data_IF_692686738286
#
_entry.id   IF_692686738286
#
_cell.length_a   1.000
_cell.length_b   1.000
_cell.length_c   1.000
_cell.angle_alpha   90.00
_cell.angle_beta   90.00
_cell.angle_gamma   90.00
#
_symmetry.space_group_name_H-M   'P 1'
#
loop_
_entity.id
_entity.type
_entity.pdbx_description
1 polymer ?
#
# COMPACT_ATOMS: atom_id res chain seq x y z
N UNK A 1 -0.11 -7.42 6.48
CA UNK A 1 -1.34 -7.43 5.68
C UNK A 1 -2.26 -6.45 6.11
N UNK A 2 -3.23 -6.98 7.41
CA UNK A 2 -4.11 -6.00 8.24
C UNK A 2 -3.64 -4.88 8.59
N UNK A 3 -2.72 -4.51 9.15
CA UNK A 3 -2.19 -3.10 9.69
C UNK A 3 -2.14 -2.20 8.09
N UNK A 4 -1.97 -2.60 6.98
CA UNK A 4 -2.61 -1.57 6.03
C UNK A 4 -3.56 -1.12 5.23
N UNK A 5 -4.39 -2.35 5.65
CA UNK A 5 -6.05 -1.90 5.51
C UNK A 5 -6.64 -1.14 6.59
N UNK A 6 -6.29 -1.61 8.03
CA UNK A 6 -6.39 -0.35 9.10
C UNK A 6 -6.27 1.11 9.05
N UNK A 7 -4.98 1.29 8.53
CA UNK A 7 -4.47 2.62 8.18
C UNK A 7 -5.32 3.12 7.00
N UNK A 8 -5.40 2.69 5.95
CA UNK A 8 -6.33 2.65 4.09
C UNK A 8 -7.44 3.00 5.21
N UNK A 9 -8.52 2.58 6.06
CA UNK A 9 -9.57 2.64 6.67
C UNK A 9 -9.73 3.76 7.25
N UNK A 10 -8.30 4.47 8.43
CA UNK A 10 -8.81 4.92 9.23
C UNK A 10 -8.35 6.59 8.73
N UNK A 11 -7.33 6.25 7.39
CA UNK A 11 -6.67 7.67 7.18
C UNK A 11 -7.25 8.24 6.25
N UNK A 12 -7.48 7.01 4.82
CA UNK A 12 -8.18 7.64 3.57
C UNK A 12 -9.64 7.79 3.36
N UNK A 13 -10.07 6.39 4.04
CA UNK A 13 -11.92 5.95 3.74
C UNK A 13 -12.54 7.09 5.16
N UNK A 14 -11.80 7.08 6.21
CA UNK A 14 -13.05 7.51 7.53
C UNK A 14 -13.49 9.50 7.16
N UNK A 15 -14.78 8.88 6.74
CA UNK A 15 -15.01 10.37 6.49
C UNK A 15 -15.06 10.81 5.18
N UNK A 16 -14.82 9.90 4.30
CA UNK A 16 -14.66 10.24 2.23
C UNK A 16 -16.22 10.55 2.16
N UNK A 17 -16.09 12.18 1.40
CA UNK A 17 -17.49 12.28 0.83
C UNK A 17 -16.53 12.77 -0.68
N UNK A 18 -17.43 11.70 -1.79
CA UNK A 18 -17.08 11.90 -2.97
C UNK A 18 -18.67 12.27 -4.20
N UNK A 19 -18.58 12.64 -4.91
CA UNK A 19 -19.50 12.65 -5.80
C UNK A 19 -19.80 11.71 -6.94
N UNK A 20 -18.28 10.87 -7.35
CA UNK A 20 -18.76 10.06 -8.12
C UNK A 20 -17.78 8.81 -7.47
N UNK A 21 -17.85 7.77 -8.54
CA UNK A 21 -17.33 6.61 -8.46
C UNK A 21 -16.07 6.67 -8.41
N UNK A 22 -15.47 7.43 -10.05
CA UNK A 22 -13.93 7.52 -10.24
C UNK A 22 -13.27 8.40 -9.34
N UNK A 23 -14.07 9.06 -8.69
CA UNK A 23 -12.83 10.22 -7.63
C UNK A 23 -12.63 9.12 -6.46
N UNK A 24 -13.44 8.73 -6.05
CA UNK A 24 -13.31 7.43 -5.61
C UNK A 24 -11.81 6.60 -5.45
N UNK A 25 -12.04 6.39 -6.62
CA UNK A 25 -11.05 5.07 -7.17
C UNK A 25 -9.81 6.21 -7.42
N UNK A 26 -9.52 6.77 -8.55
CA UNK A 26 -8.85 7.84 -7.88
C UNK A 26 -7.63 8.20 -6.71
N UNK A 27 -8.36 8.31 -6.01
CA UNK A 27 -8.28 8.47 -4.48
C UNK A 27 -7.55 7.60 -3.61
N UNK A 28 -8.19 6.50 -4.24
CA UNK A 28 -7.62 5.26 -3.09
C UNK A 28 -5.97 5.00 -4.32
N UNK A 29 -6.14 5.29 -5.40
CA UNK A 29 -4.66 5.12 -6.24
C UNK A 29 -3.77 5.79 -5.73
N UNK A 30 -4.06 7.13 -5.84
CA UNK A 30 -3.16 8.22 -4.96
C UNK A 30 -2.83 8.40 -3.71
N UNK A 31 -3.37 7.34 -2.53
CA UNK A 31 -3.07 7.03 -1.54
C UNK A 31 -1.77 5.84 -1.63
N UNK A 32 -2.10 4.68 -2.68
CA UNK A 32 -1.18 4.30 -2.57
C UNK A 32 0.37 4.12 -3.32
N UNK A 33 0.28 5.84 -4.37
CA UNK A 33 1.35 5.93 -4.58
C UNK A 33 2.11 7.00 -3.65
N UNK A 34 1.24 7.52 -2.83
CA UNK A 34 1.94 8.22 -1.77
C UNK A 34 2.62 7.05 -0.70
N UNK A 35 1.84 5.66 -0.35
CA UNK A 35 2.24 5.11 0.56
C UNK A 35 3.54 4.31 0.12
N UNK A 36 3.51 4.09 -1.12
CA UNK A 36 4.93 3.38 -2.44
C UNK A 36 6.23 4.50 -2.14
N UNK A 37 6.08 5.59 -2.06
CA UNK A 37 7.12 5.93 -2.03
C UNK A 37 8.08 6.02 -1.16
N UNK A 38 7.44 6.09 0.40
CA UNK A 38 8.40 5.80 1.37
C UNK A 38 7.51 4.19 1.91
N UNK A 39 8.33 3.28 1.30
CA UNK A 39 8.22 1.67 1.76
C UNK A 39 8.52 1.49 2.90
N UNK A 40 7.31 1.10 4.00
CA UNK A 40 6.97 0.45 5.27
C UNK A 40 7.69 -0.14 5.54
N UNK A 41 8.97 -0.16 6.29
CA UNK A 41 10.02 -1.86 6.10
C UNK A 41 9.12 -2.29 8.02
N UNK A 42 8.67 -3.39 7.37
CA UNK A 42 7.96 -4.15 8.65
C UNK A 42 8.46 -5.42 9.07
N UNK A 43 8.99 -4.91 10.41
CA UNK A 43 9.93 -5.39 11.22
C UNK A 43 9.19 -6.81 11.81
N UNK A 44 8.32 -7.61 11.46
CA UNK A 44 7.62 -9.15 11.43
C UNK A 44 8.33 -9.90 11.88
N UNK A 45 8.78 -10.69 13.47
CA UNK A 45 9.78 -11.44 13.60
C UNK A 45 8.81 -12.98 13.81
N UNK A 46 7.90 -13.15 12.55
CA UNK A 46 7.70 -14.24 12.32
C UNK A 46 8.76 -15.06 11.41
N UNK A 47 8.90 -16.40 11.84
CA UNK A 47 9.76 -17.63 10.98
C UNK A 47 10.88 -16.97 10.73
N UNK A 48 11.79 -15.85 11.39
CA UNK A 48 12.87 -15.44 10.59
C UNK A 48 13.90 -16.42 10.69
N UNK A 49 14.05 -17.17 11.55
CA UNK A 49 14.73 -18.67 11.22
C UNK A 49 14.88 -19.37 9.78
N UNK A 50 14.00 -19.08 8.95
CA UNK A 50 13.89 -20.05 7.87
C UNK A 50 14.04 -18.66 6.94
N UNK A 51 13.73 -17.31 6.98
CA UNK A 51 14.25 -16.34 5.89
C UNK A 51 16.09 -15.91 5.93
N UNK A 52 16.66 -16.12 4.88
CA UNK A 52 18.23 -16.14 4.87
C UNK A 52 18.48 -14.33 4.76
N UNK A 53 18.89 -13.85 5.72
CA UNK A 53 19.04 -12.45 5.69
C UNK A 53 20.41 -11.73 4.65
N UNK A 54 20.60 -12.64 3.85
CA UNK A 54 20.86 -12.00 2.53
C UNK A 54 19.70 -11.69 1.35
N UNK A 55 18.92 -12.71 1.07
CA UNK A 55 17.86 -12.22 0.65
C UNK A 55 17.14 -10.67 0.35
N UNK A 56 17.23 -9.91 -0.83
CA UNK A 56 16.69 -8.78 -0.76
C UNK A 56 15.18 -8.90 -0.88
N UNK A 57 14.63 -7.80 -0.17
CA UNK A 57 13.33 -7.53 0.15
C UNK A 57 12.32 -7.01 -1.40
N UNK A 58 11.61 -8.31 -1.53
CA UNK A 58 11.14 -7.99 -3.10
C UNK A 58 10.00 -7.35 -3.41
N UNK A 59 10.41 -5.79 -3.63
CA UNK A 59 9.09 -4.80 -3.23
C UNK A 59 8.49 -4.72 -5.31
N UNK A 60 7.69 -5.48 -4.89
CA UNK A 60 6.78 -5.73 -6.14
C UNK A 60 6.25 -4.57 -6.34
N UNK A 61 7.01 -3.54 -7.20
CA UNK A 61 6.04 -2.63 -7.45
C UNK A 61 5.32 -3.15 -8.71
N UNK A 62 3.56 -2.67 -8.24
CA UNK A 62 2.94 -2.74 -9.59
C UNK A 62 3.38 -1.58 -10.90
N UNK A 63 3.54 -1.65 -11.76
CA UNK A 63 3.76 -1.02 -12.53
C UNK A 63 2.95 -0.27 -13.56
N UNK A 64 1.97 1.19 -13.42
CA UNK A 64 0.78 1.70 -13.79
C UNK A 64 1.35 1.75 -14.73
N UNK A 65 0.53 0.66 -16.20
CA UNK A 65 0.65 1.16 -17.28
C UNK A 65 -0.18 2.26 -17.64
N UNK A 66 0.31 3.04 -18.17
CA UNK A 66 -0.49 4.61 -18.51
C UNK A 66 -1.43 3.95 -19.70
N UNK A 67 -3.01 4.12 -19.56
CA UNK A 67 -3.95 4.11 -20.47
C UNK A 67 -3.88 4.78 -21.29
N UNK A 68 -3.68 4.93 -22.80
CA UNK A 68 -3.69 5.61 -23.49
C UNK A 68 -5.35 6.00 -23.84
#
# INVERSE_FOLDING_TARGET
VEGFFSKLTRQSLKGIRVKTKSELVERIYKYFEEINDTPVVYHWKYRLDEINPNEEAQVETLSLEKSS
#
